data_IF_485772565754
#
_entry.id   IF_485772565754
#
_cell.length_a   1.000
_cell.length_b   1.000
_cell.length_c   1.000
_cell.angle_alpha   90.00
_cell.angle_beta   90.00
_cell.angle_gamma   90.00
#
_symmetry.space_group_name_H-M   'P 1'
#
loop_
_entity.id
_entity.type
_entity.pdbx_description
1 polymer ?
#
# COMPACT_ATOMS: atom_id res chain seq x y z
N UNK A 1 -13.17 -31.25 23.76
CA UNK A 1 -11.69 -31.92 23.01
C UNK A 1 -10.81 -31.07 23.94
N UNK A 2 -9.80 -32.28 24.65
CA UNK A 2 -9.00 -31.81 25.69
C UNK A 2 -7.63 -30.51 24.54
N UNK A 3 -7.57 -29.39 24.69
CA UNK A 3 -6.30 -28.92 23.94
C UNK A 3 -5.02 -29.55 24.72
N UNK A 4 -4.40 -30.60 24.16
CA UNK A 4 -3.33 -30.64 24.39
C UNK A 4 -2.12 -29.18 24.18
N UNK A 5 -1.85 -28.75 25.54
CA UNK A 5 -0.84 -28.15 24.96
C UNK A 5 0.74 -28.67 25.26
N UNK A 6 0.91 -28.05 23.82
CA UNK A 6 2.26 -28.75 23.61
C UNK A 6 3.67 -28.86 23.40
N UNK A 7 3.63 -27.60 25.07
CA UNK A 7 4.73 -27.81 25.69
C UNK A 7 4.49 -27.70 27.47
N UNK A 8 3.15 -28.88 27.35
CA UNK A 8 2.90 -28.88 29.29
C UNK A 8 4.07 -29.68 29.77
N UNK A 9 5.24 -30.13 28.87
CA UNK A 9 6.44 -30.94 29.73
C UNK A 9 7.53 -29.80 29.97
N UNK A 10 7.64 -28.96 29.29
CA UNK A 10 8.32 -27.41 30.26
C UNK A 10 7.84 -27.07 31.27
N UNK A 11 8.90 -26.64 32.13
CA UNK A 11 8.50 -25.58 33.03
C UNK A 11 8.46 -24.10 32.63
N UNK A 12 7.28 -23.45 33.18
CA UNK A 12 7.25 -21.69 32.85
C UNK A 12 8.53 -21.21 32.96
N UNK A 13 9.16 -20.33 32.12
CA UNK A 13 10.59 -19.88 32.18
C UNK A 13 10.08 -18.14 32.43
N UNK A 14 9.84 -17.36 33.76
CA UNK A 14 9.88 -15.92 33.80
C UNK A 14 10.60 -15.29 32.76
N UNK A 15 10.66 -14.02 32.46
CA UNK A 15 11.47 -13.00 31.67
C UNK A 15 12.86 -12.31 32.63
N UNK A 16 12.54 -12.29 34.34
CA UNK A 16 13.91 -12.56 34.57
C UNK A 16 14.86 -13.67 34.41
N UNK A 17 14.34 -14.68 34.38
CA UNK A 17 15.01 -15.92 34.47
C UNK A 17 15.43 -15.93 33.27
N UNK A 18 15.03 -15.59 32.10
CA UNK A 18 15.50 -15.41 30.48
C UNK A 18 16.71 -14.58 30.46
N UNK A 19 16.38 -13.22 31.11
CA UNK A 19 17.41 -12.16 31.67
C UNK A 19 18.62 -12.56 32.16
N UNK A 20 18.76 -13.38 33.04
CA UNK A 20 19.72 -13.76 33.68
C UNK A 20 20.41 -14.81 33.44
N UNK A 21 20.30 -15.67 32.23
CA UNK A 21 20.52 -16.68 31.68
C UNK A 21 21.31 -16.30 30.10
N UNK A 22 20.62 -15.12 29.45
CA UNK A 22 21.55 -14.17 28.45
C UNK A 22 22.57 -13.40 29.14
N UNK A 23 22.59 -12.84 30.32
CA UNK A 23 23.90 -12.23 31.13
C UNK A 23 25.02 -13.26 31.18
N UNK A 24 24.46 -14.51 31.89
CA UNK A 24 25.56 -15.39 31.82
C UNK A 24 26.02 -15.74 30.52
N UNK A 25 25.81 -15.81 29.52
CA UNK A 25 26.11 -16.28 28.35
C UNK A 25 26.90 -15.14 27.91
N UNK A 26 26.61 -13.63 27.65
CA UNK A 26 27.67 -12.60 27.55
C UNK A 26 28.98 -12.92 28.49
N UNK A 27 28.72 -13.11 29.38
CA UNK A 27 30.53 -13.22 30.44
C UNK A 27 30.83 -11.95 30.34
N UNK A 28 30.03 -10.93 31.60
CA UNK A 28 30.43 -9.99 31.54
C UNK A 28 30.31 -8.57 30.63
N UNK A 29 29.75 -9.30 29.18
CA UNK A 29 29.84 -7.66 28.61
C UNK A 29 28.52 -6.91 29.16
N UNK A 30 27.89 -5.68 28.77
CA UNK A 30 26.99 -5.32 29.11
C UNK A 30 25.56 -5.72 28.37
N UNK A 31 24.26 -5.79 28.53
CA UNK A 31 23.26 -6.25 27.80
C UNK A 31 22.68 -5.40 27.70
N UNK A 32 22.60 -4.33 27.65
CA UNK A 32 21.74 -3.17 27.43
C UNK A 32 23.00 -2.65 25.84
N UNK A 33 24.18 -2.64 26.05
CA UNK A 33 24.96 -1.80 25.31
C UNK A 33 25.17 -2.67 23.92
N UNK A 34 24.88 -4.28 23.98
CA UNK A 34 25.13 -5.44 23.13
C UNK A 34 23.92 -5.91 22.61
N UNK A 35 22.65 -5.87 23.02
CA UNK A 35 21.61 -6.68 22.73
C UNK A 35 20.29 -5.60 22.51
N UNK A 36 20.23 -4.50 23.21
CA UNK A 36 19.44 -3.46 22.97
C UNK A 36 19.81 -3.05 21.75
N UNK A 37 18.73 -2.88 20.58
CA UNK A 37 19.15 -1.73 19.71
C UNK A 37 18.02 -0.86 20.05
N UNK A 38 18.91 0.46 19.22
CA UNK A 38 17.98 1.90 19.62
C UNK A 38 17.89 2.40 17.99
N UNK A 39 16.08 2.26 17.74
CA UNK A 39 16.02 2.98 16.47
C UNK A 39 16.64 4.11 16.69
N UNK A 40 15.79 4.42 14.49
CA UNK A 40 16.04 5.62 14.27
C UNK A 40 15.04 6.70 15.29
N UNK A 41 13.81 6.27 15.56
CA UNK A 41 12.92 6.73 16.09
C UNK A 41 12.88 6.89 17.42
N UNK A 42 14.09 6.45 18.29
CA UNK A 42 14.79 6.19 19.43
C UNK A 42 13.85 5.63 20.33
N UNK A 43 13.50 4.80 19.79
CA UNK A 43 12.76 3.47 20.34
C UNK A 43 13.86 2.15 20.68
N UNK A 44 14.40 1.90 22.07
CA UNK A 44 14.76 0.78 22.62
C UNK A 44 13.98 -0.44 22.00
N UNK A 45 14.63 -1.20 21.70
CA UNK A 45 14.06 -2.49 21.40
C UNK A 45 15.41 -3.85 21.93
N UNK A 46 14.28 -4.84 22.94
CA UNK A 46 15.37 -5.36 23.88
C UNK A 46 15.04 -6.53 22.54
N UNK A 47 15.85 -7.40 22.99
CA UNK A 47 16.06 -8.96 22.12
C UNK A 47 15.03 -9.71 22.48
N UNK A 48 14.14 -9.25 23.43
CA UNK A 48 12.88 -10.73 23.60
C UNK A 48 11.57 -9.58 24.36
N UNK A 49 10.63 -9.96 24.41
CA UNK A 49 9.59 -9.31 25.42
C UNK A 49 8.96 -10.58 25.98
N UNK A 50 8.52 -10.59 26.82
CA UNK A 50 7.53 -11.76 27.74
C UNK A 50 6.18 -11.09 28.28
N UNK A 51 5.65 -11.94 28.70
CA UNK A 51 4.16 -11.38 28.97
C UNK A 51 4.42 -11.06 30.37
N UNK A 52 4.94 -11.38 30.88
CA UNK A 52 4.89 -11.24 32.59
C UNK A 52 5.73 -9.42 32.57
N UNK A 53 6.22 -8.67 31.38
CA UNK A 53 6.91 -7.67 31.51
C UNK A 53 5.94 -6.65 30.54
N UNK A 54 4.59 -7.24 29.87
CA UNK A 54 3.71 -6.68 29.51
C UNK A 54 2.72 -6.20 29.97
N UNK A 55 2.08 -5.02 29.87
CA UNK A 55 1.34 -4.11 30.40
C UNK A 55 -0.03 -4.53 29.60
N UNK A 56 0.24 -4.72 27.91
CA UNK A 56 -0.52 -4.80 27.03
C UNK A 56 -1.86 -5.60 27.31
N UNK A 57 -2.68 -5.14 27.57
CA UNK A 57 -4.29 -5.68 27.17
C UNK A 57 -4.47 -6.17 25.74
N UNK A 58 -4.32 -7.15 25.54
CA UNK A 58 -4.82 -8.08 24.14
C UNK A 58 -5.38 -8.13 24.03
N UNK A 59 -6.75 -7.79 24.91
CA UNK A 59 -8.22 -8.02 25.02
C UNK A 59 -8.65 -6.28 23.64
N UNK A 60 -7.87 -5.12 23.87
CA UNK A 60 -7.70 -3.94 23.42
C UNK A 60 -7.76 -4.17 22.03
N UNK A 61 -6.74 -4.99 21.38
CA UNK A 61 -6.62 -4.56 20.30
C UNK A 61 -8.03 -4.83 19.12
N UNK A 62 -8.57 -3.87 18.73
CA UNK A 62 -9.39 -3.87 17.71
C UNK A 62 -8.99 -4.74 17.07
N UNK A 63 -10.51 -5.54 16.77
CA UNK A 63 -10.64 -6.93 15.77
C UNK A 63 -10.45 -5.85 14.32
N UNK A 64 -9.06 -6.77 13.26
CA UNK A 64 -8.44 -6.11 12.53
C UNK A 64 -10.10 -5.81 11.18
N UNK A 65 -10.24 -4.94 11.03
CA UNK A 65 -11.12 -5.09 9.38
C UNK A 65 -10.45 -5.84 8.64
N UNK A 66 -11.61 -7.27 7.77
CA UNK A 66 -10.91 -7.78 6.77
C UNK A 66 -9.90 -7.29 6.04
N UNK A 67 -9.16 -7.39 5.61
CA UNK A 67 -8.22 -6.97 4.47
C UNK A 67 -8.59 -7.57 2.82
N UNK A 68 -7.80 -6.77 1.93
CA UNK A 68 -8.26 -7.25 0.88
C UNK A 68 -7.12 -7.35 0.14
N UNK A 69 -6.73 -8.78 -0.21
CA UNK A 69 -5.78 -9.53 -0.87
C UNK A 69 -5.78 -8.95 -2.49
N UNK A 70 -4.69 -8.35 -2.44
CA UNK A 70 -4.50 -7.58 -4.05
C UNK A 70 -3.88 -8.09 -4.90
N UNK A 71 -3.37 -8.94 -5.84
CA UNK A 71 -2.37 -9.14 -6.68
C UNK A 71 -1.81 -8.05 -7.87
N UNK A 72 -0.63 -8.04 -7.61
CA UNK A 72 -0.14 -7.05 -8.92
C UNK A 72 0.21 -8.24 -10.08
N UNK A 73 0.12 -7.10 -11.08
CA UNK A 73 0.14 -8.00 -12.37
C UNK A 73 0.88 -6.80 -13.55
N UNK A 74 1.72 -6.79 -13.93
CA UNK A 74 2.54 -6.39 -14.77
C UNK A 74 2.10 -6.56 -16.47
N UNK A 75 1.38 -5.49 -17.24
CA UNK A 75 0.75 -5.85 -18.53
C UNK A 75 1.69 -5.61 -19.49
N UNK A 76 2.93 -6.51 -20.10
CA UNK A 76 3.37 -6.60 -21.34
C UNK A 76 2.56 -6.73 -22.24
N UNK A 77 1.57 -8.14 -22.28
CA UNK A 77 0.52 -9.18 -23.08
C UNK A 77 -0.58 -8.68 -22.37
N UNK A 78 -1.81 -8.42 -23.02
CA UNK A 78 -3.07 -7.91 -22.47
C UNK A 78 -3.59 -9.22 -22.82
N UNK A 79 -2.98 -9.97 -23.46
CA UNK A 79 -4.30 -11.65 -23.39
C UNK A 79 -3.88 -12.55 -22.34
N UNK A 80 -2.02 -12.30 -22.26
CA UNK A 80 -1.48 -13.14 -20.97
C UNK A 80 -1.99 -12.25 -19.76
N UNK A 81 -2.15 -11.23 -19.34
CA UNK A 81 -2.46 -10.47 -18.35
C UNK A 81 -3.87 -11.18 -17.48
N UNK A 82 -4.65 -10.77 -18.83
CA UNK A 82 -6.05 -11.10 -18.46
C UNK A 82 -6.43 -12.71 -17.84
N UNK A 83 -5.69 -13.70 -18.89
CA UNK A 83 -5.86 -14.97 -17.97
C UNK A 83 -5.27 -15.06 -16.58
N UNK A 84 -4.09 -14.29 -16.54
CA UNK A 84 -3.33 -14.30 -15.50
C UNK A 84 -4.24 -14.07 -13.98
N UNK A 85 -4.96 -12.61 -14.28
CA UNK A 85 -5.92 -11.90 -13.27
C UNK A 85 -7.29 -12.79 -13.16
N UNK A 86 -7.80 -14.00 -14.18
CA UNK A 86 -8.48 -14.48 -13.78
C UNK A 86 -8.22 -15.49 -12.95
N UNK A 87 -7.30 -16.64 -13.43
CA UNK A 87 -6.58 -17.46 -12.50
C UNK A 87 -6.25 -16.59 -11.52
N UNK A 88 -5.73 -15.70 -11.40
CA UNK A 88 -5.15 -15.48 -9.78
C UNK A 88 -6.36 -14.99 -8.71
N UNK A 89 -7.47 -14.25 -9.76
CA UNK A 89 -8.75 -14.69 -8.56
C UNK A 89 -9.78 -15.86 -8.48
N UNK A 90 -9.59 -17.32 -8.98
CA UNK A 90 -9.75 -17.84 -8.85
C UNK A 90 -9.30 -18.64 -7.49
N UNK A 91 -7.96 -18.41 -7.92
CA UNK A 91 -7.25 -18.58 -6.69
C UNK A 91 -7.14 -18.39 -5.33
N UNK A 92 -7.97 -17.17 -5.06
CA UNK A 92 -7.93 -16.43 -3.57
C UNK A 92 -7.56 -14.87 -3.74
N UNK A 93 -7.07 -14.20 -4.46
CA UNK A 93 -7.17 -12.73 -4.76
C UNK A 93 -8.28 -12.16 -4.37
N UNK A 94 -8.30 -11.41 -4.50
CA UNK A 94 -10.24 -10.53 -3.91
C UNK A 94 -10.16 -9.16 -4.78
N UNK A 95 -8.52 -8.86 -5.02
CA UNK A 95 -8.42 -7.45 -6.12
C UNK A 95 -7.33 -7.79 -7.20
N UNK A 96 -7.37 -6.79 -8.06
CA UNK A 96 -5.91 -7.14 -9.24
C UNK A 96 -5.87 -5.94 -9.32
N UNK A 97 -4.18 -5.63 -9.27
CA UNK A 97 -3.38 -4.02 -9.64
C UNK A 97 -2.93 -4.41 -10.90
N UNK A 98 -3.59 -3.72 -12.08
CA UNK A 98 -2.54 -3.72 -13.17
C UNK A 98 -1.46 -2.54 -13.08
N UNK A 99 -0.39 -2.99 -13.68
CA UNK A 99 0.69 -1.78 -14.28
C UNK A 99 0.89 -1.97 -15.39
N UNK A 100 0.55 -0.91 -16.11
CA UNK A 100 0.63 -0.52 -17.48
C UNK A 100 1.54 0.19 -17.91
N UNK A 101 2.18 0.19 -18.80
CA UNK A 101 3.17 1.06 -19.49
C UNK A 101 2.84 2.31 -20.51
N UNK A 102 1.74 2.03 -20.85
CA UNK A 102 1.62 2.86 -22.06
C UNK A 102 0.16 2.95 -22.58
N UNK A 103 -0.55 3.87 -23.00
CA UNK A 103 -2.12 3.78 -23.66
C UNK A 103 -2.52 3.51 -24.69
N UNK A 104 -1.70 2.50 -24.92
CA UNK A 104 -1.93 1.72 -26.08
C UNK A 104 -3.00 0.91 -26.14
N UNK A 105 -3.06 0.00 -24.74
CA UNK A 105 -3.56 -0.79 -24.51
C UNK A 105 -5.00 -0.76 -24.20
N UNK A 106 -5.49 -1.90 -24.59
CA UNK A 106 -7.32 -1.70 -24.91
C UNK A 106 -7.73 -2.36 -23.16
N UNK A 107 -8.23 -1.27 -22.78
CA UNK A 107 -9.31 -1.98 -21.39
C UNK A 107 -10.29 -2.58 -21.44
N UNK A 108 -10.85 -2.62 -22.24
CA UNK A 108 -11.98 -3.70 -22.97
C UNK A 108 -11.51 -5.02 -23.20
N UNK A 109 -10.12 -5.61 -23.92
CA UNK A 109 -9.44 -6.86 -23.53
C UNK A 109 -9.13 -6.79 -22.60
N UNK A 110 -8.62 -6.17 -21.51
CA UNK A 110 -7.02 -6.37 -20.79
C UNK A 110 -8.77 -7.14 -19.27
N UNK A 111 -9.69 -6.13 -19.33
CA UNK A 111 -10.94 -6.53 -18.73
C UNK A 111 -11.83 -7.62 -18.93
N UNK A 112 -11.78 -7.84 -20.11
CA UNK A 112 -12.61 -9.17 -20.57
C UNK A 112 -13.25 -10.06 -19.12
N UNK A 113 -14.34 -10.61 -19.59
CA UNK A 113 -14.82 -12.19 -18.71
C UNK A 113 -13.84 -11.56 -17.26
N UNK A 114 -13.44 -10.62 -16.87
CA UNK A 114 -13.07 -10.35 -15.37
C UNK A 114 -14.37 -10.32 -14.35
N UNK A 115 -14.50 -10.60 -12.80
CA UNK A 115 -15.77 -10.04 -12.06
C UNK A 115 -15.49 -9.12 -12.05
N UNK A 116 -17.12 -7.93 -12.28
CA UNK A 116 -16.87 -6.70 -12.05
C UNK A 116 -17.44 -6.33 -10.35
N UNK A 117 -18.35 -7.14 -9.82
CA UNK A 117 -18.88 -7.39 -8.82
C UNK A 117 -18.04 -8.01 -7.58
N UNK A 118 -18.02 -6.96 -6.73
CA UNK A 118 -16.98 -7.14 -5.47
C UNK A 118 -15.84 -7.18 -5.35
N UNK A 119 -15.02 -6.89 -6.80
CA UNK A 119 -13.69 -6.70 -6.93
C UNK A 119 -13.25 -5.31 -6.89
N UNK A 120 -12.33 -5.02 -6.67
CA UNK A 120 -11.82 -3.39 -7.09
C UNK A 120 -10.53 -3.74 -8.07
N UNK A 121 -10.12 -3.03 -9.13
CA UNK A 121 -9.50 -2.97 -9.88
C UNK A 121 -8.57 -1.74 -9.80
N UNK A 122 -6.91 -1.84 -9.68
CA UNK A 122 -6.21 -0.79 -9.60
C UNK A 122 -5.63 -0.73 -10.64
N UNK A 123 -5.47 0.84 -11.78
CA UNK A 123 -4.70 1.03 -12.50
C UNK A 123 -3.02 1.55 -12.39
N UNK A 124 -2.15 1.18 -11.71
CA UNK A 124 -0.86 1.99 -11.96
C UNK A 124 -0.17 2.44 -13.18
N UNK A 125 -0.08 3.48 -13.67
CA UNK A 125 0.17 4.45 -14.69
C UNK A 125 1.11 5.26 -14.70
N UNK A 126 2.79 4.76 -14.96
CA UNK A 126 4.12 5.17 -15.19
C UNK A 126 3.93 6.10 -15.97
N UNK A 127 2.83 6.88 -16.52
CA UNK A 127 2.49 8.05 -17.68
C UNK A 127 1.26 8.63 -16.93
N UNK A 128 1.09 10.03 -17.91
CA UNK A 128 0.12 10.35 -17.89
C UNK A 128 -0.47 11.10 -18.93
N UNK A 129 -1.92 10.61 -19.25
CA UNK A 129 -2.93 10.52 -20.84
C UNK A 129 -4.03 10.60 -20.42
N UNK A 130 -4.41 12.35 -20.43
CA UNK A 130 -6.26 12.88 -20.39
C UNK A 130 -6.56 11.22 -20.60
N UNK A 131 -6.88 10.99 -21.54
CA UNK A 131 -7.52 10.69 -22.87
C UNK A 131 -7.51 8.39 -22.29
N UNK A 132 -6.18 8.02 -21.83
CA UNK A 132 -6.53 6.88 -21.26
C UNK A 132 -7.15 6.86 -20.22
N UNK A 133 -7.24 8.10 -19.01
CA UNK A 133 -8.01 7.88 -18.09
C UNK A 133 -9.54 8.38 -18.38
N UNK A 134 -9.79 9.22 -19.43
CA UNK A 134 -11.12 9.02 -20.17
C UNK A 134 -11.63 7.81 -20.53
N UNK A 135 -11.03 6.56 -20.82
CA UNK A 135 -11.18 5.66 -21.42
C UNK A 135 -11.44 4.51 -20.46
N UNK A 136 -10.40 4.94 -19.22
CA UNK A 136 -10.79 4.14 -17.45
C UNK A 136 -12.08 4.58 -17.51
N UNK A 137 -12.50 5.54 -17.08
CA UNK A 137 -13.59 5.85 -16.61
C UNK A 137 -14.76 5.73 -17.44
N UNK A 138 -15.03 5.88 -18.66
CA UNK A 138 -15.95 5.71 -19.76
C UNK A 138 -16.56 3.97 -19.53
N UNK A 139 -15.25 2.67 -19.54
CA UNK A 139 -15.39 1.56 -19.32
C UNK A 139 -16.19 1.17 -17.80
N UNK A 140 -15.33 2.02 -16.59
CA UNK A 140 -15.94 2.26 -14.83
C UNK A 140 -17.22 2.04 -14.94
N UNK A 141 -17.32 3.69 -15.63
CA UNK A 141 -18.75 3.85 -15.50
C UNK A 141 -20.09 3.12 -16.22
N UNK A 142 -19.65 2.87 -17.57
CA UNK A 142 -20.96 1.62 -17.99
C UNK A 142 -20.98 0.42 -17.48
N UNK A 143 -19.65 -0.06 -17.13
CA UNK A 143 -19.49 -1.51 -16.55
C UNK A 143 -20.13 -1.34 -14.81
N UNK A 144 -19.83 -0.24 -14.49
CA UNK A 144 -20.41 -0.30 -13.02
C UNK A 144 -19.04 -0.90 -11.68
N UNK A 145 -17.94 -1.04 -12.57
CA UNK A 145 -16.63 -1.31 -12.32
C UNK A 145 -16.04 -0.52 -11.15
N UNK A 146 -15.46 -0.94 -9.87
CA UNK A 146 -14.45 0.11 -9.41
C UNK A 146 -13.12 0.21 -9.50
N UNK A 147 -13.00 0.99 -10.19
CA UNK A 147 -11.52 1.44 -10.36
C UNK A 147 -10.55 2.77 -10.07
N UNK A 148 -9.55 2.35 -9.25
CA UNK A 148 -8.26 3.06 -8.64
C UNK A 148 -7.42 3.40 -9.36
N UNK A 149 -7.12 4.54 -9.98
CA UNK A 149 -6.29 4.58 -10.66
C UNK A 149 -5.50 5.54 -10.10
N UNK A 150 -3.66 5.50 -10.21
CA UNK A 150 -2.91 5.25 -9.45
C UNK A 150 -1.88 5.84 -10.45
N UNK A 151 -2.24 7.35 -10.37
CA UNK A 151 -0.73 8.41 -11.17
C UNK A 151 -0.62 9.58 -10.33
N UNK A 152 1.24 9.37 -10.24
CA UNK A 152 1.43 10.67 -9.59
C UNK A 152 2.87 11.49 -9.59
N UNK A 153 2.82 12.21 -10.15
CA UNK A 153 3.78 13.07 -11.16
C UNK A 153 4.72 13.77 -10.03
N UNK A 154 4.35 14.13 -8.44
CA UNK A 154 5.40 14.11 -7.88
C UNK A 154 5.98 12.87 -7.03
N UNK A 155 5.37 11.77 -7.18
CA UNK A 155 6.18 11.00 -7.04
C UNK A 155 6.91 9.73 -8.00
N UNK A 156 6.69 10.41 -9.66
CA UNK A 156 7.18 10.37 -10.42
C UNK A 156 8.51 11.52 -10.48
N UNK A 157 8.45 12.56 -9.89
CA UNK A 157 10.01 12.95 -10.07
C UNK A 157 10.55 12.88 -8.95
N UNK A 158 9.79 12.66 -7.42
CA UNK A 158 10.57 11.97 -6.49
C UNK A 158 11.21 10.75 -6.65
N UNK A 159 10.82 9.52 -7.68
CA UNK A 159 11.74 8.72 -7.81
C UNK A 159 12.44 8.85 -9.05
N UNK A 160 12.32 9.90 -9.98
CA UNK A 160 13.11 9.54 -11.69
C UNK A 160 13.74 10.63 -11.69
N UNK A 161 13.99 11.85 -11.15
CA UNK A 161 14.46 13.46 -11.04
C UNK A 161 13.49 13.72 -12.08
N UNK A 162 12.59 13.58 -12.82
CA UNK A 162 12.06 14.12 -13.91
C UNK A 162 10.30 14.04 -13.66
N UNK A 163 9.69 15.15 -14.08
CA UNK A 163 8.67 15.07 -14.44
C UNK A 163 7.67 14.26 -15.71
N UNK A 164 6.73 13.60 -15.79
CA UNK A 164 6.61 12.84 -17.06
C UNK A 164 6.29 14.10 -18.36
N UNK A 165 6.17 15.42 -18.13
CA UNK A 165 6.28 16.53 -19.29
C UNK A 165 7.20 17.48 -18.69
N UNK A 166 6.71 18.21 -17.64
CA UNK A 166 7.24 19.26 -16.65
C UNK A 166 5.40 19.92 -15.84
N UNK A 167 6.13 20.72 -14.40
CA UNK A 167 5.56 20.87 -13.62
C UNK A 167 3.61 21.48 -14.42
N UNK A 168 3.83 22.55 -14.86
CA UNK A 168 2.85 23.35 -15.29
C UNK A 168 2.15 22.61 -15.68
N UNK A 169 2.80 21.23 -16.95
CA UNK A 169 1.43 20.63 -18.10
C UNK A 169 1.06 19.23 -17.04
N UNK A 170 2.10 18.71 -16.35
CA UNK A 170 1.46 17.62 -15.44
C UNK A 170 0.10 18.27 -14.65
N UNK A 171 0.39 18.80 -13.91
CA UNK A 171 -0.94 19.85 -12.99
C UNK A 171 -1.80 20.20 -13.76
N UNK A 172 -1.79 20.84 -15.21
CA UNK A 172 -3.03 20.96 -16.08
C UNK A 172 -3.63 19.94 -16.54
N UNK A 173 -2.90 18.73 -16.70
CA UNK A 173 -3.06 17.54 -16.77
C UNK A 173 -4.01 17.39 -16.02
N UNK A 174 -3.86 16.93 -14.45
CA UNK A 174 -4.26 16.51 -13.41
C UNK A 174 -5.47 17.50 -13.02
N UNK A 175 -5.51 18.64 -13.10
CA UNK A 175 -6.63 19.56 -13.12
C UNK A 175 -7.73 19.44 -14.26
N UNK A 176 -7.48 18.96 -15.01
CA UNK A 176 -7.83 18.58 -16.23
C UNK A 176 -9.13 17.31 -16.08
N UNK A 177 -8.51 16.47 -15.66
CA UNK A 177 -8.57 14.92 -14.99
C UNK A 177 -10.02 15.19 -13.80
N UNK A 178 -9.17 15.78 -12.71
CA UNK A 178 -9.96 16.65 -11.42
C UNK A 178 -11.57 17.09 -12.03
N UNK A 179 -11.68 17.73 -13.01
CA UNK A 179 -12.63 18.44 -13.57
C UNK A 179 -14.12 17.59 -14.08
N UNK A 180 -13.09 16.85 -14.74
CA UNK A 180 -13.97 15.82 -15.76
C UNK A 180 -14.48 14.26 -14.98
N UNK A 181 -13.95 14.17 -13.60
CA UNK A 181 -13.86 13.12 -12.95
C UNK A 181 -14.82 13.67 -11.79
N UNK A 182 -16.31 13.02 -12.10
CA UNK A 182 -17.98 13.07 -11.38
C UNK A 182 -16.96 12.10 -10.14
N UNK A 183 -17.42 13.22 -8.78
CA UNK A 183 -17.69 12.31 -7.82
C UNK A 183 -18.54 10.92 -7.56
N UNK A 184 -18.09 10.56 -6.63
CA UNK A 184 -18.75 9.09 -6.46
C UNK A 184 -19.65 9.57 -5.08
N UNK A 185 -20.94 9.99 -5.60
CA UNK A 185 -21.88 10.16 -4.66
C UNK A 185 -22.73 8.36 -4.43
N UNK A 186 -21.68 7.86 -3.33
CA UNK A 186 -22.02 6.46 -2.90
C UNK A 186 -21.48 5.73 -4.27
N UNK A 187 -20.32 4.77 -3.44
CA UNK A 187 -19.40 3.69 -4.17
C UNK A 187 -20.24 2.65 -4.84
N UNK A 188 -21.15 3.05 -5.53
CA UNK A 188 -22.30 1.45 -5.65
C UNK A 188 -22.72 2.42 -7.53
N UNK A 189 -22.67 2.96 -7.75
CA UNK A 189 -23.04 3.58 -9.26
C UNK A 189 -22.09 3.43 -10.46
N UNK A 190 -20.40 2.91 -9.70
CA UNK A 190 -19.39 3.09 -10.81
C UNK A 190 -19.30 4.41 -11.21
N UNK A 191 -17.12 4.15 -11.50
CA UNK A 191 -17.10 5.42 -11.79
C UNK A 191 -15.32 4.94 -10.91
N UNK A 192 -14.34 5.79 -11.53
CA UNK A 192 -13.17 6.33 -10.87
C UNK A 192 -13.26 6.37 -9.79
N UNK A 193 -12.69 5.84 -8.47
CA UNK A 193 -13.06 5.59 -6.65
C UNK A 193 -12.44 6.99 -6.78
N UNK A 194 -10.59 6.93 -7.47
CA UNK A 194 -9.81 7.51 -7.08
C UNK A 194 -8.38 7.93 -8.13
N UNK A 195 -8.08 8.76 -8.62
CA UNK A 195 -7.04 8.90 -9.36
C UNK A 195 -5.78 9.24 -9.32
N UNK A 196 -5.83 9.89 -8.26
CA UNK A 196 -4.12 9.79 -7.24
C UNK A 196 -4.08 8.99 -6.39
N UNK A 197 -2.71 8.29 -6.48
CA UNK A 197 -2.53 7.75 -5.21
C UNK A 197 -1.14 7.94 -4.94
N UNK A 198 -0.81 8.43 -3.59
CA UNK A 198 0.68 8.42 -3.19
C UNK A 198 1.03 7.36 -2.35
N UNK A 199 2.42 7.01 -2.97
CA UNK A 199 3.03 5.43 -2.43
C UNK A 199 4.12 6.31 -1.07
N UNK A 200 4.05 5.72 0.11
CA UNK A 200 5.27 5.89 0.82
C UNK A 200 6.56 5.28 0.64
N UNK A 201 6.51 3.98 -0.01
CA UNK A 201 7.33 3.29 -0.52
C UNK A 201 8.51 3.86 -1.05
N UNK A 202 8.20 5.45 -1.87
CA UNK A 202 8.91 5.62 -2.63
C UNK A 202 10.73 6.37 -1.64
N UNK A 203 10.09 6.95 -0.36
CA UNK A 203 10.63 7.42 0.11
C UNK A 203 11.69 6.80 1.47
N UNK A 204 10.72 5.41 1.84
CA UNK A 204 11.50 4.24 2.26
C UNK A 204 12.42 3.68 1.71
N UNK A 205 11.96 3.16 0.23
CA UNK A 205 13.56 3.09 -0.37
C UNK A 205 14.44 3.83 -0.80
N UNK A 206 14.68 5.40 0.12
CA UNK A 206 15.43 6.36 -0.10
C UNK A 206 15.74 5.86 1.24
N UNK A 207 15.36 5.47 2.24
CA UNK A 207 16.01 5.14 3.24
C UNK A 207 15.26 6.07 4.66
N UNK A 208 14.17 6.68 4.05
CA UNK A 208 13.48 7.44 5.21
C UNK A 208 13.03 6.65 6.39
N UNK A 209 13.08 7.12 7.72
CA UNK A 209 12.36 6.39 8.67
C UNK A 209 11.10 6.40 8.69
N UNK A 210 10.25 5.57 10.35
CA UNK A 210 8.56 5.48 9.95
C UNK A 210 8.19 7.24 10.20
N UNK A 211 9.05 7.96 10.93
CA UNK A 211 8.47 9.08 10.92
C UNK A 211 8.11 10.44 9.62
N UNK A 212 9.82 10.09 9.41
CA UNK A 212 9.81 10.60 7.72
C UNK A 212 8.92 10.57 6.81
N UNK A 213 8.76 8.78 6.89
CA UNK A 213 7.39 8.66 5.01
C UNK A 213 6.55 9.14 5.81
N UNK A 214 6.13 9.06 6.85
CA UNK A 214 4.72 9.81 7.08
C UNK A 214 4.52 11.34 7.21
N UNK A 215 5.86 12.03 7.59
CA UNK A 215 5.77 13.64 7.24
C UNK A 215 5.95 14.16 5.24
N UNK A 216 7.07 13.28 4.89
CA UNK A 216 7.30 13.17 3.46
C UNK A 216 5.67 13.05 2.39
N UNK A 217 5.07 11.64 2.98
CA UNK A 217 3.81 11.51 2.22
C UNK A 217 2.44 12.38 2.55
N UNK A 218 2.52 13.03 4.01
CA UNK A 218 1.45 14.17 3.95
C UNK A 218 2.05 15.05 3.55
N UNK A 219 2.91 15.94 3.32
CA UNK A 219 3.69 16.78 2.54
C UNK A 219 3.19 16.88 1.03
N UNK A 220 3.61 15.62 0.64
CA UNK A 220 3.31 15.13 -1.26
C UNK A 220 1.86 15.93 -0.90
N UNK A 221 0.81 15.03 -0.33
CA UNK A 221 -0.62 14.89 -0.05
C UNK A 221 -1.17 16.06 -0.27
N UNK A 222 -0.36 17.46 0.70
CA UNK A 222 -0.79 19.07 0.51
C UNK A 222 -0.51 19.88 -0.35
N UNK A 223 0.78 18.94 -1.35
CA UNK A 223 1.21 19.63 -2.41
C UNK A 223 0.26 19.50 -3.64
N UNK A 224 -1.08 18.51 -3.50
CA UNK A 224 -1.79 17.94 -4.66
C UNK A 224 -3.15 18.98 -4.28
N UNK A 225 -3.35 19.19 -2.45
CA UNK A 225 -4.26 20.11 -2.66
C UNK A 225 -4.46 21.33 -2.54
N UNK A 226 -2.84 21.55 -2.77
CA UNK A 226 -2.43 23.33 -2.95
C UNK A 226 -2.42 23.59 -4.37
N UNK A 227 -2.73 22.84 -5.31
CA UNK A 227 -2.43 22.92 -6.90
C UNK A 227 -3.46 22.28 -7.30
N UNK A 228 -4.00 21.38 -6.82
CA UNK A 228 -5.52 21.11 -7.42
C UNK A 228 -7.18 21.43 -6.57
N UNK A 229 -7.41 22.66 -6.83
CA UNK A 229 -8.19 23.24 -6.11
C UNK A 229 -9.65 22.80 -5.98
N UNK A 230 -10.09 22.01 -6.90
CA UNK A 230 -11.23 21.31 -7.38
C UNK A 230 -11.10 19.95 -7.17
N UNK A 231 -9.80 19.37 -6.41
CA UNK A 231 -9.93 18.12 -6.17
C UNK A 231 -11.39 17.49 -5.43
N UNK A 232 -12.17 16.59 -5.72
CA UNK A 232 -13.35 16.15 -5.40
C UNK A 232 -12.98 15.06 -4.47
N UNK A 233 -12.33 14.06 -4.94
CA UNK A 233 -12.14 12.52 -5.11
C UNK A 233 -11.13 12.31 -3.91
N UNK A 234 -11.06 11.20 -3.06
CA UNK A 234 -9.92 11.20 -2.10
C UNK A 234 -8.69 10.66 -2.84
N UNK A 235 -7.64 10.97 -1.94
CA UNK A 235 -6.26 10.80 -2.36
C UNK A 235 -6.18 9.14 -1.88
N UNK A 236 -5.33 8.15 -2.46
CA UNK A 236 -5.25 7.38 -2.11
C UNK A 236 -4.05 7.33 -1.22
N UNK A 237 -3.54 6.86 -0.52
CA UNK A 237 -2.01 6.48 0.33
C UNK A 237 -2.01 5.09 0.96
N UNK A 238 -0.81 4.51 -0.06
CA UNK A 238 -0.20 3.70 0.45
C UNK A 238 1.22 3.98 1.63
N UNK A 239 0.81 2.65 1.83
CA UNK A 239 1.97 2.56 3.03
C UNK A 239 2.42 1.72 2.83
N UNK A 240 4.30 1.55 3.01
CA UNK A 240 5.18 0.45 2.69
C UNK A 240 5.13 -0.07 4.00
N UNK A 241 5.10 -1.61 4.25
CA UNK A 241 4.89 -2.47 5.21
C UNK A 241 6.24 -3.06 4.85
N UNK A 242 7.61 -2.64 4.63
CA UNK A 242 8.57 -3.60 4.63
C UNK A 242 9.29 -4.20 5.96
N UNK A 243 8.75 -5.63 5.79
CA UNK A 243 9.42 -6.29 6.90
C UNK A 243 11.13 -6.06 6.57
N UNK A 244 11.95 -5.45 7.07
CA UNK A 244 13.29 -5.83 6.84
C UNK A 244 13.52 -7.56 7.44
N UNK A 245 13.75 -8.36 6.59
CA UNK A 245 14.25 -9.81 6.97
C UNK A 245 15.59 -9.62 6.58
N UNK A 246 16.16 -9.14 8.04
CA UNK A 246 17.40 -10.11 8.19
C UNK A 246 17.95 -11.40 8.06
#
# INVERSE_FOLDING_TARGET
>A
MATNNLFSEFEAVSSKQWKQQIQYELKGVDYNETLVWESLEGIKVKPFYHIDESDINLNAIVPAKPFVIVQNIFVHDVKKSNARALETLQRGAESVRFTIENDTISIEELMQNLPIENVNYYFNLPFLSIEFVHKINEFSTKNKAKIFIQVDPIGQLAKEGNWFENLEKDFEKLNTIAKNSHPLEGCLTGGVASFLTISSGIYQNAGANIVQQLAYTLAHANEYFNRIPDINQPITIEVADRKSVV
#
